data_IF_973982101990
#
_entry.id   IF_973982101990
#
_cell.length_a   1.000
_cell.length_b   1.000
_cell.length_c   1.000
_cell.angle_alpha   90.00
_cell.angle_beta   90.00
_cell.angle_gamma   90.00
#
_symmetry.space_group_name_H-M   'P 1'
#
loop_
_entity.id
_entity.type
_entity.pdbx_description
1 polymer ?
#
# COMPACT_ATOMS: atom_id res chain seq x y z
N UNK A 1 18.99 8.37 -8.32
CA UNK A 1 17.73 9.62 -7.94
C UNK A 1 16.52 8.84 -7.67
N UNK A 2 15.85 7.73 -8.23
CA UNK A 2 14.20 7.77 -7.64
C UNK A 2 14.55 6.72 -6.54
N UNK A 3 15.49 6.40 -6.11
CA UNK A 3 15.76 5.35 -4.61
C UNK A 3 15.89 6.34 -3.74
N UNK A 4 16.60 7.40 -3.58
CA UNK A 4 16.49 8.39 -2.42
C UNK A 4 15.71 9.34 -2.47
N UNK A 5 14.38 9.40 -3.19
CA UNK A 5 13.36 10.21 -3.25
C UNK A 5 12.30 9.14 -2.34
N UNK A 6 11.81 7.97 -2.95
CA UNK A 6 11.39 6.81 -2.24
C UNK A 6 12.07 6.57 -0.69
N UNK A 7 13.51 6.29 -0.57
CA UNK A 7 13.96 6.15 0.85
C UNK A 7 13.32 7.27 1.79
N UNK A 8 12.72 8.61 1.42
CA UNK A 8 12.35 9.77 1.82
C UNK A 8 11.05 9.52 2.33
N UNK A 9 9.84 9.21 1.06
CA UNK A 9 9.12 9.17 0.81
C UNK A 9 7.99 8.18 0.94
N UNK A 10 8.66 7.17 1.12
CA UNK A 10 8.13 5.44 1.19
C UNK A 10 9.43 4.68 1.88
N UNK A 11 9.52 4.66 3.12
CA UNK A 11 10.72 3.84 3.59
C UNK A 11 10.12 2.59 3.76
N UNK A 12 9.13 2.14 3.95
CA UNK A 12 8.87 0.88 4.00
C UNK A 12 8.84 -0.09 2.40
N UNK A 13 8.59 0.88 1.14
CA UNK A 13 8.69 0.46 -0.02
C UNK A 13 9.90 0.33 -0.60
N UNK A 14 10.75 1.46 -0.22
CA UNK A 14 12.41 1.51 -0.46
C UNK A 14 12.88 0.20 0.62
N UNK A 15 12.83 -0.40 2.03
CA UNK A 15 13.19 -1.59 1.95
C UNK A 15 12.67 -2.65 1.31
N UNK A 16 11.75 -3.04 0.63
CA UNK A 16 11.49 -3.88 -0.56
C UNK A 16 12.17 -4.28 -1.31
N UNK A 17 12.66 -3.07 -2.08
CA UNK A 17 13.58 -2.85 -3.03
C UNK A 17 14.80 -3.40 -2.73
N UNK A 18 15.45 -3.44 -1.80
CA UNK A 18 17.05 -3.79 -1.12
C UNK A 18 16.90 -5.50 -1.64
N UNK A 19 16.09 -5.96 -1.47
CA UNK A 19 16.18 -7.52 -1.84
C UNK A 19 15.97 -7.97 -2.94
N UNK A 20 15.46 -6.51 -4.53
CA UNK A 20 15.51 -6.98 -5.60
C UNK A 20 16.61 -7.29 -6.53
N UNK A 21 16.43 -7.57 -7.56
CA UNK A 21 17.68 -7.53 -8.41
C UNK A 21 18.63 -6.54 -9.14
N UNK A 22 19.41 -5.84 -8.98
CA UNK A 22 20.03 -4.30 -9.16
C UNK A 22 19.06 -3.73 -10.45
N UNK A 23 18.71 -4.21 -11.96
CA UNK A 23 18.30 -4.43 -12.97
C UNK A 23 16.45 -3.72 -12.57
N UNK A 24 16.17 -4.22 -11.74
CA UNK A 24 14.68 -3.86 -10.99
C UNK A 24 14.43 -2.78 -10.33
N UNK A 25 15.65 -2.53 -9.57
CA UNK A 25 15.91 -1.66 -8.52
C UNK A 25 14.97 -0.07 -8.28
N UNK A 26 15.24 0.63 -10.22
CA UNK A 26 15.18 2.06 -10.46
C UNK A 26 13.96 1.87 -10.99
N UNK A 27 13.71 1.08 -11.78
CA UNK A 27 12.11 0.82 -12.31
C UNK A 27 10.88 0.38 -11.19
N UNK A 28 11.51 -0.23 -10.37
CA UNK A 28 10.36 -0.29 -9.09
C UNK A 28 10.29 1.00 -8.53
N UNK A 29 11.44 1.59 -7.95
CA UNK A 29 11.33 2.86 -7.29
C UNK A 29 10.49 3.96 -7.97
N UNK A 30 10.83 4.29 -8.92
CA UNK A 30 9.94 4.95 -10.66
C UNK A 30 8.85 4.59 -10.03
N UNK A 31 8.12 3.49 -9.89
CA UNK A 31 6.60 2.96 -10.19
C UNK A 31 6.07 3.64 -8.37
N UNK A 32 6.56 3.07 -7.55
CA UNK A 32 6.49 3.46 -6.17
C UNK A 32 6.54 5.02 -6.19
N UNK A 33 7.55 6.06 -6.58
CA UNK A 33 7.10 6.75 -6.24
C UNK A 33 6.20 7.73 -7.00
N UNK A 34 5.78 7.20 -8.28
CA UNK A 34 4.20 7.51 -8.83
C UNK A 34 3.04 7.56 -8.20
N UNK A 35 3.31 6.18 -7.25
CA UNK A 35 2.29 5.55 -6.66
C UNK A 35 2.06 6.61 -5.23
N UNK A 36 3.15 7.18 -4.60
CA UNK A 36 3.21 7.81 -3.59
C UNK A 36 2.67 9.46 -3.81
N UNK A 37 3.21 10.38 -4.88
CA UNK A 37 2.77 10.96 -5.41
C UNK A 37 1.02 11.37 -5.63
N UNK A 38 0.60 9.80 -6.33
CA UNK A 38 -1.06 9.67 -6.45
C UNK A 38 -1.77 10.30 -5.05
N UNK A 39 -1.23 9.24 -4.33
CA UNK A 39 -1.79 8.73 -2.78
C UNK A 39 -1.62 10.10 -2.16
N UNK A 40 -0.81 10.90 -2.16
CA UNK A 40 -0.14 12.13 -1.92
C UNK A 40 -1.01 13.25 -1.87
N UNK A 41 -1.87 12.97 -3.28
CA UNK A 41 -2.83 14.35 -3.69
C UNK A 41 -4.44 14.26 -2.16
N UNK A 42 -4.51 12.64 -2.40
CA UNK A 42 -5.50 12.99 -1.44
C UNK A 42 -5.40 13.30 0.20
N UNK A 43 -4.22 13.25 0.45
CA UNK A 43 -3.50 14.08 1.92
C UNK A 43 -3.42 15.14 2.25
N UNK A 44 -2.78 15.57 1.20
CA UNK A 44 -2.01 17.37 1.08
C UNK A 44 -2.77 18.11 0.55
N UNK A 45 -3.82 17.64 -0.55
CA UNK A 45 -5.17 19.15 -0.50
C UNK A 45 -6.36 18.54 0.23
N UNK A 46 -6.44 20.00 0.83
CA UNK A 46 -7.97 19.95 1.82
C UNK A 46 -9.31 20.13 0.67
N UNK A 47 -9.26 21.10 -0.69
CA UNK A 47 -10.35 20.77 -1.49
C UNK A 47 -10.76 19.52 -2.16
N UNK A 48 -11.69 18.51 -2.05
CA UNK A 48 -12.13 17.53 -3.09
C UNK A 48 -11.74 18.01 -4.53
N UNK A 49 -12.52 18.97 -4.69
CA UNK A 49 -12.55 19.02 -6.33
C UNK A 49 -11.10 19.69 -6.72
N UNK A 50 -10.28 20.06 -6.17
CA UNK A 50 -8.67 20.37 -6.19
C UNK A 50 -7.94 19.35 -6.49
N UNK A 51 -8.51 17.97 -5.65
CA UNK A 51 -7.76 16.87 -5.48
C UNK A 51 -7.94 16.13 -6.74
N UNK A 52 -9.08 16.06 -7.15
CA UNK A 52 -10.22 15.55 -8.59
C UNK A 52 -9.05 16.19 -9.46
N UNK A 53 -9.11 17.29 -9.86
CA UNK A 53 -8.55 18.00 -10.86
C UNK A 53 -6.50 17.89 -11.07
N UNK A 54 -6.49 17.18 -9.83
CA UNK A 54 -5.02 16.85 -9.52
C UNK A 54 -4.88 15.56 -10.77
N UNK A 55 -5.83 14.74 -9.46
CA UNK A 55 -5.81 13.11 -10.26
C UNK A 55 -6.15 12.76 -11.68
N UNK A 56 -7.14 13.68 -12.45
CA UNK A 56 -7.40 13.76 -13.66
C UNK A 56 -6.29 14.26 -14.45
N UNK A 57 -5.58 15.01 -14.03
CA UNK A 57 -4.31 15.51 -14.82
C UNK A 57 -3.28 14.10 -15.19
N UNK A 58 -2.79 13.71 -13.62
CA UNK A 58 -2.45 12.19 -13.48
C UNK A 58 -2.54 11.27 -14.56
N UNK A 59 -4.43 11.28 -14.71
CA UNK A 59 -4.55 10.06 -15.23
C UNK A 59 -4.41 10.31 -16.90
N UNK A 60 -4.76 11.66 -17.50
CA UNK A 60 -4.70 12.53 -18.84
C UNK A 60 -2.86 12.41 -19.11
N UNK A 61 -2.31 12.52 -18.32
CA UNK A 61 -0.68 12.08 -18.82
C UNK A 61 -0.50 11.01 -18.75
N UNK A 62 -1.27 9.97 -18.32
CA UNK A 62 -0.77 8.49 -18.37
C UNK A 62 -1.69 8.04 -19.64
N UNK A 63 -2.78 8.98 -20.58
CA UNK A 63 -3.74 8.65 -21.39
C UNK A 63 -2.36 8.80 -22.35
N UNK A 64 -2.02 10.41 -22.12
CA UNK A 64 -1.08 10.46 -23.18
C UNK A 64 0.22 9.68 -23.65
N UNK A 65 0.79 9.35 -22.46
CA UNK A 65 1.92 8.44 -22.66
C UNK A 65 1.75 7.00 -23.43
N UNK A 66 0.31 6.44 -23.16
CA UNK A 66 -0.26 4.96 -23.88
C UNK A 66 -0.63 5.48 -25.75
N UNK A 67 -0.90 6.88 -25.70
CA UNK A 67 -1.65 7.11 -26.80
C UNK A 67 -0.50 7.80 -27.67
N UNK A 68 0.50 8.62 -27.66
CA UNK A 68 1.24 9.19 -28.23
C UNK A 68 3.18 8.51 -27.95
N UNK A 69 3.47 7.62 -28.61
CA UNK A 69 4.98 7.35 -28.67
C UNK A 69 6.13 8.54 -28.27
N UNK A 70 5.23 10.15 -29.16
CA UNK A 70 6.23 10.97 -29.46
C UNK A 70 6.02 11.76 -28.42
N UNK A 71 4.74 11.94 -27.65
CA UNK A 71 4.77 12.96 -26.65
C UNK A 71 5.48 12.71 -24.91
N UNK A 72 5.97 14.15 -24.90
CA UNK A 72 7.54 14.21 -23.75
C UNK A 72 6.68 14.72 -22.55
N UNK A 73 6.53 13.41 -21.36
CA UNK A 73 5.54 13.94 -20.30
C UNK A 73 6.22 15.40 -19.90
N UNK A 74 5.88 16.42 -18.76
CA UNK A 74 6.03 17.52 -18.43
C UNK A 74 7.04 17.03 -17.23
N UNK A 75 6.81 16.35 -16.78
CA UNK A 75 7.45 16.06 -15.16
C UNK A 75 8.62 15.00 -15.58
N UNK A 76 9.96 15.30 -14.68
CA UNK A 76 10.60 14.14 -14.59
C UNK A 76 10.37 12.45 -14.14
N UNK A 77 9.10 12.66 -13.54
CA UNK A 77 8.75 11.31 -12.72
C UNK A 77 8.23 10.67 -14.03
N UNK A 78 7.39 11.35 -14.49
CA UNK A 78 6.82 11.07 -16.02
C UNK A 78 7.14 10.32 -17.61
N UNK A 79 8.26 11.48 -17.54
CA UNK A 79 9.17 10.43 -18.38
C UNK A 79 10.15 9.49 -17.81
N UNK A 80 10.24 9.07 -16.69
CA UNK A 80 10.77 8.03 -15.72
C UNK A 80 9.87 6.88 -16.34
N UNK A 81 8.73 6.95 -16.19
CA UNK A 81 7.41 6.25 -16.24
C UNK A 81 7.18 5.93 -17.54
N UNK A 82 7.28 6.66 -18.27
CA UNK A 82 7.20 6.03 -19.86
C UNK A 82 8.20 5.10 -20.29
N UNK A 83 9.59 5.53 -19.80
CA UNK A 83 10.54 4.91 -20.22
C UNK A 83 10.06 3.26 -19.65
N UNK A 84 9.51 3.00 -18.31
CA UNK A 84 9.61 1.97 -17.61
C UNK A 84 8.20 0.84 -18.02
N UNK A 85 7.01 1.76 -18.66
CA UNK A 85 5.62 1.32 -19.23
C UNK A 85 6.36 0.51 -20.80
N UNK A 86 6.73 1.09 -21.54
CA UNK A 86 7.34 0.71 -22.66
C UNK A 86 8.13 -0.67 -22.23
N UNK A 87 9.61 -0.68 -21.25
CA UNK A 87 10.67 -1.58 -21.01
C UNK A 87 9.83 -3.05 -20.80
N UNK A 88 8.65 -2.59 -19.60
CA UNK A 88 8.43 -3.79 -18.79
C UNK A 88 6.74 -4.37 -19.72
N UNK A 89 6.16 -3.51 -20.52
CA UNK A 89 4.85 -3.57 -20.74
C UNK A 89 3.80 -3.53 -20.11
N UNK A 90 3.75 -1.98 -19.23
CA UNK A 90 3.08 -2.08 -18.28
C UNK A 90 1.99 -1.63 -18.85
N UNK A 91 0.38 -2.82 -17.75
CA UNK A 91 -0.82 -2.39 -19.25
C UNK A 91 -1.28 -1.27 -18.25
N UNK A 92 -2.33 -0.26 -19.25
CA UNK A 92 -2.85 0.63 -18.98
C UNK A 92 -3.86 0.54 -17.78
N UNK A 93 -4.68 -0.26 -17.62
CA UNK A 93 -5.62 -0.31 -17.03
C UNK A 93 -5.51 -0.29 -15.82
N UNK A 94 -4.26 -1.27 -15.11
CA UNK A 94 -4.09 -1.10 -13.79
C UNK A 94 -3.68 0.66 -12.90
N UNK A 95 -3.04 1.77 -14.28
CA UNK A 95 -2.99 2.48 -13.80
C UNK A 95 -4.57 3.76 -13.80
N UNK A 96 -5.44 2.91 -14.29
CA UNK A 96 -6.59 3.46 -14.91
C UNK A 96 -7.42 3.10 -13.65
N UNK A 97 -7.37 1.97 -12.88
CA UNK A 97 -7.82 1.14 -11.79
C UNK A 97 -7.41 2.24 -10.69
N UNK A 98 -6.07 2.63 -10.15
CA UNK A 98 -5.24 3.16 -9.17
C UNK A 98 -6.10 4.58 -9.70
N UNK A 99 -6.31 5.29 -10.45
CA UNK A 99 -6.74 6.70 -10.49
C UNK A 99 -8.17 6.81 -10.19
N UNK A 100 -9.04 5.48 -10.44
CA UNK A 100 -10.69 5.55 -10.26
C UNK A 100 -10.75 5.17 -9.18
N UNK A 101 -9.83 4.23 -8.37
CA UNK A 101 -10.01 3.88 -6.68
C UNK A 101 -9.75 5.20 -5.68
N UNK A 102 -8.87 6.01 -6.09
CA UNK A 102 -8.19 7.50 -5.73
C UNK A 102 -9.70 8.23 -5.79
N UNK A 103 -10.17 8.87 -7.17
CA UNK A 103 -11.52 9.43 -7.22
C UNK A 103 -12.46 9.35 -6.17
N UNK A 104 -12.81 7.78 -6.22
CA UNK A 104 -13.84 7.31 -5.61
C UNK A 104 -14.02 7.38 -4.25
N UNK A 105 -12.59 6.85 -3.47
CA UNK A 105 -12.00 7.46 -2.10
C UNK A 105 -12.02 9.00 -2.21
N UNK A 106 -12.01 9.81 -2.65
CA UNK A 106 -12.21 11.31 -2.83
C UNK A 106 -13.62 11.94 -2.72
N UNK A 107 -14.07 11.14 -3.27
CA UNK A 107 -15.96 11.71 -3.51
C UNK A 107 -16.73 11.07 -2.10
N UNK A 108 -15.90 10.19 -2.22
CA UNK A 108 -16.75 9.44 -0.56
C UNK A 108 -16.36 10.17 0.68
N UNK A 109 -15.35 11.08 0.64
CA UNK A 109 -14.90 11.61 1.98
C UNK A 109 -14.90 10.58 2.91
N UNK A 110 -15.44 9.99 3.43
CA UNK A 110 -16.03 9.05 4.52
C UNK A 110 -16.56 7.60 3.75
N UNK A 111 -15.90 6.23 4.10
CA UNK A 111 -16.09 4.76 3.74
C UNK A 111 -17.11 4.89 5.18
N UNK A 112 -18.65 4.60 4.49
CA UNK A 112 -19.75 4.40 5.11
C UNK A 112 -19.95 2.78 5.97
N UNK A 113 -18.96 2.22 4.99
CA UNK A 113 -18.93 0.67 5.10
C UNK A 113 -18.07 -0.26 4.88
N UNK A 114 -17.78 -1.51 6.00
CA UNK A 114 -16.57 -2.23 5.60
C UNK A 114 -15.87 -2.74 4.21
N UNK A 115 -17.22 -2.89 3.45
CA UNK A 115 -17.03 -3.14 2.18
C UNK A 115 -16.56 -2.30 1.16
N UNK A 116 -17.24 -0.61 1.26
CA UNK A 116 -16.16 0.25 0.66
C UNK A 116 -15.02 0.52 0.77
N UNK A 117 -14.46 0.34 2.37
CA UNK A 117 -12.95 0.34 2.43
C UNK A 117 -12.30 -0.71 2.01
N UNK A 118 -12.88 -2.05 2.09
CA UNK A 118 -11.97 -2.93 1.88
C UNK A 118 -11.88 -2.91 0.05
N UNK A 119 -12.99 -2.86 -0.31
CA UNK A 119 -12.85 -2.28 -2.54
C UNK A 119 -11.80 -1.16 -2.24
N UNK A 120 -11.79 -0.10 -2.02
CA UNK A 120 -11.00 0.89 -1.91
C UNK A 120 -8.87 0.59 -1.80
N UNK A 121 -9.84 -0.07 -0.44
CA UNK A 121 -7.81 -1.05 -0.11
C UNK A 121 -7.70 -1.98 -1.16
N UNK A 122 -8.20 -2.48 -1.83
CA UNK A 122 -8.24 -3.74 -2.98
C UNK A 122 -7.39 -2.95 -3.93
N UNK A 123 -8.51 -2.03 -4.44
CA UNK A 123 -8.28 -1.61 -5.65
C UNK A 123 -7.22 -0.17 -5.79
N UNK A 124 -6.66 0.20 -4.87
CA UNK A 124 -5.82 0.99 -4.41
C UNK A 124 -4.45 0.43 -4.22
N UNK A 125 -4.15 -0.63 -3.66
CA UNK A 125 -2.90 -2.09 -3.60
C UNK A 125 -2.92 -2.75 -4.83
N UNK A 126 -3.70 -3.24 -5.13
CA UNK A 126 -3.83 -4.55 -6.00
C UNK A 126 -3.11 -4.13 -7.17
N UNK A 127 -3.31 -3.62 -7.57
CA UNK A 127 -3.18 -3.05 -9.60
C UNK A 127 -1.42 -2.62 -9.28
N UNK A 128 -0.78 -1.90 -7.84
CA UNK A 128 0.19 -1.30 -7.69
C UNK A 128 1.54 -2.93 -7.62
N UNK A 129 0.95 -3.74 -7.21
CA UNK A 129 1.54 -5.16 -6.88
C UNK A 129 1.43 -5.87 -8.02
N UNK A 130 0.50 -5.58 -8.83
CA UNK A 130 0.30 -6.36 -10.25
C UNK A 130 1.57 -6.04 -11.07
N UNK A 131 1.54 -4.47 -11.26
CA UNK A 131 2.48 -3.65 -11.78
C UNK A 131 3.84 -4.12 -11.76
N UNK A 132 4.11 -4.20 -10.17
CA UNK A 132 5.24 -4.93 -9.67
C UNK A 132 6.04 -6.16 -10.14
N UNK A 133 4.81 -7.18 -10.54
CA UNK A 133 4.70 -8.41 -10.82
C UNK A 133 4.90 -8.42 -12.03
N UNK A 134 4.65 -7.11 -13.20
CA UNK A 134 5.04 -7.00 -14.28
C UNK A 134 6.63 -6.88 -14.42
N UNK A 135 7.24 -6.12 -13.68
CA UNK A 135 8.57 -5.49 -13.90
C UNK A 135 9.70 -6.73 -13.19
N UNK A 136 9.23 -7.41 -12.36
CA UNK A 136 10.09 -8.48 -11.85
C UNK A 136 9.42 -10.05 -12.26
N UNK A 137 8.46 -10.17 -13.26
CA UNK A 137 8.55 -11.51 -13.54
C UNK A 137 6.86 -11.13 -15.17
N UNK A 138 7.63 -11.13 -15.81
CA UNK A 138 6.25 -11.06 -16.90
C UNK A 138 5.84 -11.92 -17.24
N UNK A 139 4.34 -11.94 -17.45
CA UNK A 139 3.21 -13.26 -17.87
C UNK A 139 3.26 -14.07 -16.26
N UNK A 140 2.57 -13.89 -14.88
CA UNK A 140 2.41 -14.63 -14.41
C UNK A 140 1.19 -14.68 -14.14
N UNK A 141 1.01 -15.70 -13.19
CA UNK A 141 -0.16 -16.51 -13.63
C UNK A 141 -1.26 -16.02 -12.54
N UNK A 142 -2.50 -16.38 -13.29
CA UNK A 142 -3.94 -15.60 -12.32
C UNK A 142 -3.74 -15.91 -10.56
N UNK A 143 -3.24 -17.24 -9.70
CA UNK A 143 -3.50 -17.10 -8.48
C UNK A 143 -2.67 -16.19 -7.81
N UNK A 144 -1.66 -15.90 -8.67
CA UNK A 144 -0.77 -14.67 -8.03
C UNK A 144 -1.52 -12.93 -8.14
N UNK A 145 -2.56 -12.56 -9.19
CA UNK A 145 -3.52 -11.31 -9.29
C UNK A 145 -4.29 -11.65 -7.24
N UNK A 146 -4.91 -13.07 -7.19
CA UNK A 146 -5.57 -13.31 -5.80
C UNK A 146 -4.55 -13.45 -4.33
N UNK A 147 -3.46 -13.33 -4.65
CA UNK A 147 -2.44 -12.95 -3.59
C UNK A 147 -2.55 -11.51 -3.48
N UNK A 148 -2.08 -10.71 -5.11
CA UNK A 148 -1.96 -9.43 -4.58
C UNK A 148 -3.44 -8.67 -4.24
N UNK A 149 -4.16 -8.94 -4.35
CA UNK A 149 -5.77 -8.17 -4.05
C UNK A 149 -5.69 -8.68 -2.43
N UNK A 150 -5.12 -10.01 -1.91
CA UNK A 150 -5.41 -10.31 -0.29
C UNK A 150 -4.46 -9.90 0.52
N UNK A 151 -3.52 -9.52 -0.30
CA UNK A 151 -1.76 -8.96 0.53
C UNK A 151 -1.95 -7.28 0.55
N UNK A 152 -2.47 -7.11 -0.92
CA UNK A 152 -2.81 -5.37 -0.81
C UNK A 152 -3.92 -4.89 0.05
N UNK A 153 -5.11 -5.90 0.33
CA UNK A 153 -5.78 -5.26 1.45
C UNK A 153 -5.36 -5.26 3.12
N UNK A 154 -4.49 -6.03 2.84
CA UNK A 154 -3.95 -6.52 4.39
C UNK A 154 -3.21 -5.46 4.87
N UNK A 155 -2.25 -4.94 3.82
CA UNK A 155 -1.73 -3.60 3.83
C UNK A 155 -1.81 -2.35 3.59
N UNK A 156 -2.66 -2.33 3.23
CA UNK A 156 -3.32 -1.00 3.54
C UNK A 156 -4.18 -0.66 5.09
N UNK A 157 -5.01 -1.51 5.23
CA UNK A 157 -5.27 -2.03 6.73
C UNK A 157 -4.55 -1.38 7.85
N UNK A 158 -3.45 -2.36 7.68
CA UNK A 158 -2.22 -1.85 8.71
C UNK A 158 -1.59 -0.48 8.18
N UNK A 159 -1.31 -0.40 7.03
CA UNK A 159 -0.67 0.96 6.26
C UNK A 159 -1.38 2.33 7.52
N UNK A 160 -2.85 2.25 7.08
CA UNK A 160 -3.97 3.34 7.33
C UNK A 160 -3.73 3.32 9.31
N UNK A 161 -3.86 1.96 9.77
CA UNK A 161 -3.86 1.76 11.31
C UNK A 161 -2.63 2.49 11.92
N UNK A 162 -1.59 2.23 11.20
CA UNK A 162 -0.29 3.03 11.42
C UNK A 162 0.15 4.37 11.05
N UNK A 163 -0.94 4.92 10.37
CA UNK A 163 -0.74 6.05 9.86
C UNK A 163 -2.06 6.73 10.56
N UNK A 164 -2.72 6.38 11.58
CA UNK A 164 -4.14 6.94 12.12
C UNK A 164 -3.65 8.44 12.74
N UNK A 165 -2.81 8.46 13.49
CA UNK A 165 -2.49 9.32 14.41
C UNK A 165 -2.02 10.77 13.30
N UNK A 166 -1.53 10.20 12.20
CA UNK A 166 -1.05 11.33 11.52
C UNK A 166 -1.89 11.93 10.86
N UNK A 167 -2.97 11.31 9.86
CA UNK A 167 -3.90 11.65 9.50
C UNK A 167 -5.33 11.79 10.16
N UNK A 168 -5.30 11.77 11.46
CA UNK A 168 -6.25 12.72 12.86
C UNK A 168 -5.73 14.20 12.63
N UNK A 169 -4.30 14.49 12.44
CA UNK A 169 -3.89 15.81 12.51
C UNK A 169 -3.84 16.63 11.32
N UNK A 170 -4.35 16.15 10.20
CA UNK A 170 -5.11 16.81 9.08
C UNK A 170 -6.68 16.64 9.12
N UNK A 171 -6.94 16.33 9.78
CA UNK A 171 -8.94 16.07 9.63
C UNK A 171 -8.90 15.15 8.97
N UNK A 172 -8.32 13.91 8.87
CA UNK A 172 -9.08 12.83 8.19
C UNK A 172 -9.12 11.55 8.35
N UNK A 173 -9.93 11.47 8.23
CA UNK A 173 -10.56 9.84 8.91
C UNK A 173 -10.64 8.86 7.89
N UNK A 174 -9.40 7.80 7.86
CA UNK A 174 -9.89 6.82 6.34
C UNK A 174 -10.19 5.28 6.84
N UNK A 175 -11.18 5.02 8.62
CA UNK A 175 -11.98 3.81 8.82
C UNK A 175 -13.09 3.67 8.43
N UNK A 176 -13.80 2.64 8.35
CA UNK A 176 -15.08 2.58 8.41
C UNK A 176 -16.19 3.09 9.10
N UNK A 177 -16.72 4.02 8.60
CA UNK A 177 -17.85 4.84 9.97
C UNK A 177 -19.09 4.29 10.33
N UNK A 178 -19.27 2.52 9.82
CA UNK A 178 -20.24 1.29 10.67
C UNK A 178 -19.47 1.19 11.63
N UNK A 179 -17.91 0.58 11.60
CA UNK A 179 -17.42 0.08 12.67
C UNK A 179 -16.88 1.73 13.65
N UNK A 180 -16.51 2.78 13.21
CA UNK A 180 -16.40 3.39 14.41
C UNK A 180 -17.36 3.92 15.56
N UNK A 181 -18.67 3.84 14.35
CA UNK A 181 -20.06 3.83 15.21
C UNK A 181 -20.31 2.98 15.97
N UNK A 182 -19.65 1.20 15.77
CA UNK A 182 -20.14 0.20 16.68
C UNK A 182 -19.28 -0.12 17.84
N UNK A 183 -17.92 0.76 17.49
CA UNK A 183 -17.02 0.44 19.21
C UNK A 183 -17.64 1.68 19.50
N UNK A 184 -18.62 2.65 19.36
CA UNK A 184 -18.55 4.32 19.77
C UNK A 184 -17.12 5.05 20.17
N UNK A 185 -16.59 5.15 18.74
CA UNK A 185 -15.03 5.77 18.73
C UNK A 185 -15.14 7.10 18.49
N UNK A 186 -15.20 8.37 19.81
CA UNK A 186 -15.51 9.58 19.10
C UNK A 186 -14.48 10.02 18.62
N UNK A 187 -14.13 10.17 17.28
CA UNK A 187 -13.36 10.67 16.71
C UNK A 187 -13.00 12.41 16.69
N UNK A 188 -13.74 13.14 17.54
CA UNK A 188 -13.88 14.69 17.83
C UNK A 188 -13.19 14.70 18.68
N UNK A 189 -12.78 13.58 19.95
CA UNK A 189 -12.30 13.68 20.91
C UNK A 189 -10.97 13.47 21.27
N UNK A 190 -10.42 12.35 19.95
CA UNK A 190 -9.14 11.38 20.57
C UNK A 190 -8.30 12.40 20.37
N UNK A 191 -7.83 13.16 21.26
CA UNK A 191 -6.57 13.81 21.93
C UNK A 191 -5.56 13.22 22.00
N UNK A 192 -3.82 13.56 21.39
CA UNK A 192 -2.67 13.09 21.11
C UNK A 192 -2.23 12.41 22.74
N UNK A 193 -2.81 11.46 22.86
CA UNK A 193 -1.63 10.35 23.69
C UNK A 193 -2.29 9.02 24.69
N UNK A 194 -3.72 9.11 24.54
CA UNK A 194 -4.30 7.53 25.06
C UNK A 194 -5.10 7.58 24.18
N UNK A 195 -4.77 6.22 23.60
CA UNK A 195 -6.43 5.60 22.51
C UNK A 195 -7.14 5.29 23.77
N UNK A 196 -8.53 5.26 23.71
CA UNK A 196 -9.68 5.10 24.40
C UNK A 196 -9.98 3.59 23.89
N UNK A 197 -10.23 2.75 24.90
CA UNK A 197 -10.51 1.72 25.07
C UNK A 197 -11.56 0.93 23.53
N UNK A 198 -12.45 1.84 23.05
CA UNK A 198 -12.88 1.91 22.10
C UNK A 198 -11.83 1.43 20.56
N UNK A 199 -11.37 2.45 20.50
CA UNK A 199 -10.32 2.42 19.03
C UNK A 199 -9.32 1.62 19.43
N UNK A 200 -8.72 1.01 20.86
CA UNK A 200 -8.18 -0.31 20.98
C UNK A 200 -9.05 -1.76 20.16
N UNK A 201 -10.21 -1.74 20.46
CA UNK A 201 -11.13 -2.54 19.78
C UNK A 201 -11.32 -2.37 18.45
N UNK A 202 -11.36 -1.40 18.04
CA UNK A 202 -11.85 -0.99 16.66
C UNK A 202 -10.12 -1.50 15.92
N UNK A 203 -9.09 -1.22 16.64
CA UNK A 203 -7.78 -1.53 15.86
C UNK A 203 -7.53 -2.62 16.18
N UNK A 204 -7.90 -3.55 17.34
CA UNK A 204 -7.78 -5.15 17.50
C UNK A 204 -8.73 -5.89 15.84
N UNK A 205 -9.91 -5.24 16.42
CA UNK A 205 -11.05 -6.33 14.90
C UNK A 205 -10.38 -6.24 13.60
N UNK A 206 -9.96 -4.82 13.16
CA UNK A 206 -9.04 -4.48 12.10
C UNK A 206 -7.79 -4.96 11.74
N UNK A 207 -7.04 -5.26 12.74
CA UNK A 207 -5.64 -5.91 12.59
C UNK A 207 -6.26 -7.68 12.50
N UNK A 208 -7.29 -7.82 13.28
CA UNK A 208 -8.13 -9.37 12.97
C UNK A 208 -8.76 -9.77 11.65
N UNK A 209 -9.43 -8.95 10.74
CA UNK A 209 -9.34 -8.49 9.53
C UNK A 209 -8.43 -8.70 8.39
N UNK A 210 -7.04 -7.84 8.26
CA UNK A 210 -6.02 -7.93 7.51
C UNK A 210 -4.98 -9.34 7.92
N UNK A 211 -5.17 -9.80 9.22
CA UNK A 211 -4.80 -11.10 8.95
C UNK A 211 -5.77 -12.66 8.51
N UNK A 212 -6.89 -12.50 8.49
CA UNK A 212 -7.61 -13.42 7.56
C UNK A 212 -7.01 -12.85 6.10
N UNK A 213 -6.99 -11.94 5.24
CA UNK A 213 -6.56 -11.67 4.70
C UNK A 213 -5.10 -12.21 3.99
N UNK A 214 -4.20 -12.01 4.70
CA UNK A 214 -3.10 -12.85 4.64
C UNK A 214 -3.04 -14.14 4.71
N UNK A 215 -4.34 -14.85 5.59
CA UNK A 215 -4.35 -16.35 5.64
C UNK A 215 -4.79 -16.72 4.10
N UNK A 216 -5.89 -16.17 3.88
CA UNK A 216 -6.06 -16.35 1.94
C UNK A 216 -5.29 -16.71 1.20
N UNK A 217 -4.00 -16.41 1.54
CA UNK A 217 -2.86 -16.20 0.71
C UNK A 217 -2.04 -17.37 0.35
N UNK A 218 -1.98 -18.64 1.64
CA UNK A 218 -1.53 -19.68 1.89
C UNK A 218 -2.10 -20.74 0.94
N UNK A 219 -3.42 -20.48 0.50
CA UNK A 219 -3.90 -21.67 -0.96
C UNK A 219 -2.86 -21.68 -2.21
N UNK A 220 -2.60 -20.59 -2.24
CA UNK A 220 -1.81 -19.88 -3.33
C UNK A 220 -0.05 -19.82 -3.42
N UNK A 221 0.33 -19.91 -2.15
CA UNK A 221 2.15 -19.86 -1.78
C UNK A 221 2.34 -20.60 -2.77
N UNK A 222 2.09 -21.73 -2.94
CA UNK A 222 2.75 -22.96 -4.00
C UNK A 222 3.53 -21.60 -5.14
N UNK A 223 2.76 -20.78 -5.75
CA UNK A 223 2.97 -19.65 -6.94
C UNK A 223 4.01 -19.05 -6.50
N UNK A 224 4.39 -18.56 -5.24
CA UNK A 224 5.32 -17.72 -4.75
C UNK A 224 7.07 -18.24 -4.98
N UNK A 225 7.33 -17.44 -6.31
CA UNK A 225 9.01 -18.09 -6.62
C UNK A 225 9.98 -17.01 -6.26
N UNK A 226 11.34 -17.61 -6.40
CA UNK A 226 11.93 -16.63 -5.92
C UNK A 226 12.29 -15.26 -6.97
N UNK A 227 11.68 -15.36 -8.09
CA UNK A 227 11.62 -14.17 -8.88
C UNK A 227 10.25 -13.13 -8.75
N UNK A 228 9.24 -14.01 -8.07
CA UNK A 228 8.14 -12.88 -7.52
C UNK A 228 8.14 -12.60 -6.74
N UNK A 229 8.87 -13.23 -5.67
CA UNK A 229 8.27 -13.13 -4.43
C UNK A 229 8.51 -11.60 -3.81
N UNK A 230 9.64 -10.59 -4.44
CA UNK A 230 9.61 -9.43 -3.78
C UNK A 230 8.67 -8.39 -4.24
N UNK A 231 7.61 -8.87 -4.70
CA UNK A 231 6.42 -7.96 -5.04
C UNK A 231 5.81 -8.39 -3.85
N UNK A 232 5.81 -9.41 -3.49
CA UNK A 232 4.91 -9.46 -2.12
C UNK A 232 5.40 -9.16 -0.64
N UNK A 233 6.92 -8.29 -0.36
CA UNK A 233 7.29 -7.95 0.63
C UNK A 233 6.71 -6.75 1.46
N UNK A 234 5.79 -6.35 0.74
CA UNK A 234 4.64 -5.37 1.82
C UNK A 234 3.78 -6.25 2.25
N UNK A 235 3.90 -7.59 1.99
CA UNK A 235 3.19 -8.38 3.20
C UNK A 235 3.49 -9.10 4.28
N UNK A 236 4.86 -9.13 4.07
CA UNK A 236 5.82 -9.60 5.47
C UNK A 236 5.87 -8.45 6.08
N UNK A 237 5.72 -6.84 5.43
CA UNK A 237 5.96 -5.90 6.00
C UNK A 237 4.72 -5.93 6.94
N UNK A 238 3.89 -5.84 6.32
CA UNK A 238 2.06 -5.95 7.26
C UNK A 238 1.80 -6.94 8.39
N UNK A 239 2.85 -8.18 8.06
CA UNK A 239 3.13 -9.36 9.40
C UNK A 239 3.67 -8.20 10.34
N UNK A 240 4.86 -8.40 10.02
CA UNK A 240 5.56 -7.46 10.97
C UNK A 240 5.19 -6.26 12.42
N UNK A 241 4.51 -5.25 11.26
CA UNK A 241 3.85 -4.27 11.62
C UNK A 241 2.31 -5.20 12.61
N UNK A 242 1.68 -6.14 12.45
CA UNK A 242 0.50 -6.99 12.99
C UNK A 242 1.39 -7.18 14.48
N UNK A 243 2.53 -7.72 14.40
CA UNK A 243 3.34 -8.24 15.34
C UNK A 243 3.69 -7.17 16.74
N UNK A 244 4.14 -5.68 16.17
CA UNK A 244 4.03 -4.75 16.96
C UNK A 244 2.96 -4.12 17.58
N UNK A 245 1.44 -4.07 16.25
CA UNK A 245 0.43 -3.25 16.95
C UNK A 245 -0.04 -4.74 18.39
N UNK A 246 0.07 -5.93 17.56
CA UNK A 246 -0.22 -6.56 19.07
C UNK A 246 0.89 -6.57 20.74
N UNK A 247 2.10 -6.31 20.33
CA UNK A 247 2.81 -5.86 21.55
C UNK A 247 2.40 -4.78 22.40
N UNK A 248 2.15 -3.83 21.24
CA UNK A 248 1.48 -2.32 21.92
C UNK A 248 0.32 -2.61 22.44
N UNK A 249 -0.51 -3.71 22.33
CA UNK A 249 -2.30 -4.02 23.00
C UNK A 249 -2.60 -3.29 22.16
N UNK A 250 -2.59 -3.24 21.05
CA UNK A 250 -3.31 -2.40 19.76
C UNK A 250 -3.78 -1.14 19.85
N UNK A 251 -2.33 -0.23 20.48
CA UNK A 251 -2.66 1.29 21.01
C UNK A 251 -2.17 1.70 19.37
N UNK A 252 -2.86 2.16 18.48
CA UNK A 252 -2.46 2.62 17.12
C UNK A 252 -2.43 4.28 17.09
N UNK A 253 -2.28 4.88 18.43
CA UNK A 253 -1.59 6.36 19.17
C UNK A 253 -0.30 5.97 19.15
N UNK A 254 -0.32 5.17 19.54
CA UNK A 254 1.58 5.27 20.24
C UNK A 254 2.52 5.54 19.50
N UNK A 255 3.52 6.81 19.91
CA UNK A 255 4.33 7.08 19.22
C UNK A 255 5.59 6.00 19.06
N UNK A 256 5.85 5.07 19.30
CA UNK A 256 7.11 4.17 19.09
C UNK A 256 6.63 3.02 17.99
N UNK A 257 5.55 2.72 17.39
CA UNK A 257 4.90 1.87 16.63
C UNK A 257 5.59 2.07 15.46
N UNK A 258 5.78 3.74 14.99
CA UNK A 258 6.94 3.59 13.50
C UNK A 258 8.11 3.67 14.13
N UNK A 259 8.36 3.93 15.14
CA UNK A 259 10.04 3.87 15.26
C UNK A 259 10.62 2.79 14.97
N UNK A 260 12.05 3.15 14.96
CA UNK A 260 13.37 2.31 14.19
C UNK A 260 13.24 1.66 13.08
N UNK A 261 13.48 2.12 12.25
CA UNK A 261 13.33 1.79 11.08
C UNK A 261 14.39 0.23 10.46
N UNK A 262 14.96 -0.23 11.29
CA UNK A 262 16.04 -0.94 10.96
C UNK A 262 15.68 -2.55 11.16
N UNK A 263 14.50 -2.52 12.30
CA UNK A 263 13.79 -3.69 12.49
C UNK A 263 12.74 -4.59 11.61
N UNK A 264 11.94 -3.71 10.59
CA UNK A 264 11.37 -3.50 9.04
C UNK A 264 12.47 -4.96 8.50
N UNK A 265 13.30 -3.27 8.23
CA UNK A 265 14.17 -4.69 7.09
C UNK A 265 14.97 -5.73 7.71
N UNK A 266 15.48 -5.88 8.90
CA UNK A 266 16.11 -7.03 9.98
C UNK A 266 14.81 -8.31 9.45
N UNK A 267 13.66 -8.09 9.60
CA UNK A 267 12.40 -8.84 9.29
C UNK A 267 12.29 -9.64 8.25
N UNK A 268 12.26 -8.23 7.13
CA UNK A 268 12.53 -8.79 5.50
C UNK A 268 13.65 -9.85 5.17
N UNK A 269 15.36 -9.41 5.94
CA UNK A 269 16.02 -10.62 6.08
C UNK A 269 15.74 -11.93 6.76
N UNK A 270 15.42 -11.78 7.58
CA UNK A 270 14.48 -13.02 8.35
C UNK A 270 14.12 -13.85 7.36
N UNK A 271 12.77 -12.93 6.96
CA UNK A 271 11.92 -13.79 6.15
C UNK A 271 11.98 -14.19 5.02
N UNK A 272 13.22 -13.65 4.04
CA UNK A 272 13.43 -14.15 3.10
C UNK A 272 14.65 -15.49 3.30
N UNK A 273 15.87 -15.02 3.97
CA UNK A 273 16.82 -15.77 4.03
C UNK A 273 16.18 -17.71 4.94
N UNK A 274 15.41 -17.34 5.91
CA UNK A 274 15.22 -18.41 6.64
C UNK A 274 13.83 -19.37 6.35
N UNK A 275 12.98 -18.47 5.47
CA UNK A 275 11.68 -19.39 4.81
C UNK A 275 11.29 -19.49 3.51
N UNK A 276 12.83 -19.73 2.86
CA UNK A 276 12.74 -19.84 1.27
C UNK A 276 13.32 -21.81 1.26
N UNK A 277 13.24 -22.64 2.40
CA UNK A 277 13.83 -23.23 2.91
C UNK A 277 13.09 -25.06 3.95
N UNK A 278 12.25 -24.21 4.53
CA UNK A 278 11.32 -24.68 5.78
C UNK A 278 10.03 -24.35 5.79
N UNK A 279 8.94 -25.71 5.66
CA UNK A 279 7.88 -25.27 5.71
C UNK A 279 6.10 -24.82 6.60
N UNK A 280 6.80 -24.10 7.44
CA UNK A 280 6.09 -24.16 8.80
C UNK A 280 5.69 -22.87 9.18
N UNK A 281 5.75 -21.67 8.60
CA UNK A 281 4.83 -20.28 9.24
C UNK A 281 5.11 -19.03 8.03
N UNK A 282 4.68 -19.52 7.12
CA UNK A 282 4.75 -18.45 6.57
C UNK A 282 2.70 -17.62 6.63
N UNK A 283 2.61 -16.83 7.26
CA UNK A 283 1.50 -16.17 7.69
C UNK A 283 0.97 -17.35 8.81
N UNK A 284 1.50 -17.41 10.02
CA UNK A 284 1.50 -17.48 11.54
C UNK A 284 2.60 -18.33 11.59
#
# INVERSE_FOLDING_TARGET
MWLSLLKKNDYDRYLTILFVKSKFREPLAILYNFNYEIAYITTSVKDPLISLIKIQWWQDQIDYIYKDDQFIPPTPLLRSLKVIIKEFFLPKNLFTQIFTARKIGIELNVFETTNQFIDYARDTSSPLIILTLYILHQNFKEPLKHISDNMGIAWVIIGLLRSFAHYLKQDKIFLPQDRLSFWNVDVKNLTDCTSSHSLIHLAHEMVNNAEEYLIKIREYRSFITKDNMPAFFIGYLAEYYIKRLKCFRYNILNPNLNKNKIYPLLWLCYRKFFFFGKNKYLFF
#
